data_IF_927069864905
#
_entry.id   IF_927069864905
#
_cell.length_a   1.000
_cell.length_b   1.000
_cell.length_c   1.000
_cell.angle_alpha   90.00
_cell.angle_beta   90.00
_cell.angle_gamma   90.00
#
_symmetry.space_group_name_H-M   'P 1'
#
loop_
_entity.id
_entity.type
_entity.pdbx_description
1 polymer ?
#
# COMPACT_ATOMS: atom_id res chain seq x y z
N UNK A 1 -1.99 -22.90 -1.81
CA UNK A 1 -2.62 -24.03 -1.86
C UNK A 1 -1.92 -24.94 -3.28
N UNK A 2 -2.20 -24.14 -4.59
CA UNK A 2 -1.99 -24.63 -5.86
C UNK A 2 -0.33 -24.61 -6.01
N UNK A 3 0.49 -23.84 -5.33
CA UNK A 3 1.54 -23.30 -5.55
C UNK A 3 2.27 -24.27 -4.08
N UNK A 4 1.56 -25.11 -3.25
CA UNK A 4 2.12 -25.83 -2.49
C UNK A 4 2.61 -24.99 -1.13
N UNK A 5 2.54 -23.68 -0.79
CA UNK A 5 2.84 -22.65 0.16
C UNK A 5 2.18 -23.73 1.70
N UNK A 6 2.93 -24.31 2.37
CA UNK A 6 2.75 -24.83 3.43
C UNK A 6 2.66 -23.40 4.50
N UNK A 7 0.99 -22.91 5.00
CA UNK A 7 1.09 -21.76 6.04
C UNK A 7 0.33 -22.49 7.28
N UNK A 8 0.03 -22.22 8.26
CA UNK A 8 -0.33 -22.54 9.75
C UNK A 8 -2.18 -22.51 9.21
N UNK A 9 -2.18 -21.71 8.40
CA UNK A 9 -3.76 -21.74 7.93
C UNK A 9 -4.26 -22.70 6.91
N UNK A 10 -3.29 -22.80 6.15
CA UNK A 10 -3.57 -24.00 5.39
C UNK A 10 -3.43 -25.77 5.95
N UNK A 11 -2.78 -25.87 6.89
CA UNK A 11 -2.54 -26.89 8.05
C UNK A 11 -3.85 -27.04 9.05
N UNK A 12 -4.46 -25.63 9.17
CA UNK A 12 -5.63 -25.76 10.37
C UNK A 12 -6.65 -26.16 9.56
N UNK A 13 -7.00 -25.65 8.38
CA UNK A 13 -8.06 -25.97 7.57
C UNK A 13 -7.61 -27.85 6.92
N UNK A 14 -6.44 -28.08 6.97
CA UNK A 14 -6.60 -29.76 5.76
C UNK A 14 -6.10 -29.83 4.55
N UNK A 15 -5.67 -27.81 4.13
CA UNK A 15 -5.80 -28.04 2.60
C UNK A 15 -4.51 -28.92 2.26
N UNK A 16 -3.47 -28.89 3.00
CA UNK A 16 -2.20 -29.66 2.76
C UNK A 16 -2.48 -30.86 2.54
N UNK A 17 -3.89 -31.68 2.71
CA UNK A 17 -4.25 -33.07 2.09
C UNK A 17 -4.95 -32.98 0.35
N UNK A 18 -5.49 -31.53 -0.12
CA UNK A 18 -6.40 -31.44 -0.83
C UNK A 18 -5.15 -32.20 -2.22
N UNK A 19 -5.84 -32.82 -3.12
CA UNK A 19 -5.24 -33.37 -4.29
C UNK A 19 -4.70 -32.46 -5.38
N UNK A 20 -5.47 -30.70 -4.94
CA UNK A 20 -4.79 -29.74 -5.96
C UNK A 20 -3.83 -29.26 -5.11
N UNK A 21 -3.23 -29.83 -3.92
CA UNK A 21 -2.03 -28.55 -3.28
C UNK A 21 -0.70 -29.50 -4.30
N UNK A 22 -0.24 -28.32 -4.19
CA UNK A 22 1.08 -28.53 -5.29
C UNK A 22 1.22 -28.60 -6.27
N UNK A 23 -0.12 -28.55 -6.91
CA UNK A 23 -0.14 -29.31 -8.46
C UNK A 23 0.26 -28.36 -9.38
N UNK A 24 0.42 -27.35 -9.09
CA UNK A 24 0.92 -25.90 -9.94
C UNK A 24 1.87 -25.35 -9.70
N UNK A 25 2.58 -26.13 -8.63
CA UNK A 25 4.27 -25.79 -8.48
C UNK A 25 5.17 -25.51 -9.31
N UNK A 26 5.19 -25.93 -10.55
CA UNK A 26 5.89 -25.24 -12.03
C UNK A 26 5.43 -23.93 -11.95
N UNK A 27 4.86 -23.19 -11.63
CA UNK A 27 4.63 -21.94 -11.77
C UNK A 27 4.50 -20.90 -10.29
N UNK A 28 5.25 -20.13 -10.30
CA UNK A 28 5.36 -18.87 -8.95
C UNK A 28 3.54 -18.67 -9.06
N UNK A 29 2.89 -17.56 -8.06
CA UNK A 29 2.02 -17.34 -6.90
C UNK A 29 1.42 -16.33 -8.29
N UNK A 30 2.59 -15.49 -8.74
CA UNK A 30 2.84 -14.26 -9.56
C UNK A 30 1.80 -15.00 -11.03
N UNK A 31 2.23 -15.50 -11.33
CA UNK A 31 1.29 -16.60 -12.60
C UNK A 31 -0.16 -16.77 -12.12
N UNK A 32 -0.30 -17.76 -11.25
CA UNK A 32 -1.65 -18.23 -11.03
C UNK A 32 -2.21 -17.28 -10.75
N UNK A 33 -2.07 -16.05 -9.78
CA UNK A 33 -2.54 -14.74 -9.42
C UNK A 33 -3.31 -13.90 -11.24
N UNK A 34 -2.26 -14.32 -12.06
CA UNK A 34 -2.55 -13.70 -13.22
C UNK A 34 -3.22 -14.31 -13.93
N UNK A 35 -3.26 -15.41 -13.92
CA UNK A 35 -3.94 -16.45 -14.52
C UNK A 35 -5.47 -16.20 -14.13
N UNK A 36 -5.30 -16.33 -12.68
CA UNK A 36 -7.47 -15.85 -12.03
C UNK A 36 -7.38 -14.96 -12.78
N UNK A 37 -7.06 -13.93 -12.35
CA UNK A 37 -7.36 -12.31 -12.76
C UNK A 37 -7.77 -12.39 -14.20
N UNK A 38 -7.34 -12.97 -15.31
CA UNK A 38 -7.61 -13.06 -17.17
C UNK A 38 -8.67 -14.01 -17.16
N UNK A 39 -9.15 -15.08 -16.15
CA UNK A 39 -10.26 -15.98 -15.91
C UNK A 39 -11.44 -15.04 -15.69
N UNK A 40 -11.32 -14.20 -14.80
CA UNK A 40 -12.16 -13.36 -14.38
C UNK A 40 -12.80 -12.22 -15.61
N UNK A 41 -12.22 -11.55 -16.12
CA UNK A 41 -12.16 -10.60 -16.90
C UNK A 41 -12.52 -11.22 -18.38
N UNK A 42 -12.23 -12.49 -18.63
CA UNK A 42 -12.51 -13.21 -19.75
C UNK A 42 -14.24 -14.02 -19.19
N UNK A 43 -14.73 -13.60 -18.12
CA UNK A 43 -15.94 -13.88 -17.68
C UNK A 43 -16.10 -15.53 -17.57
N UNK A 44 -15.07 -16.00 -17.69
CA UNK A 44 -15.30 -17.66 -16.86
C UNK A 44 -14.87 -17.95 -15.31
N UNK A 45 -14.70 -16.93 -14.71
CA UNK A 45 -14.83 -17.07 -13.23
C UNK A 45 -15.34 -15.70 -12.76
N UNK A 46 -16.39 -15.81 -10.98
CA UNK A 46 -16.77 -14.73 -11.10
C UNK A 46 -16.45 -14.58 -9.65
N UNK A 47 -15.88 -13.50 -8.85
CA UNK A 47 -15.44 -13.21 -7.51
C UNK A 47 -17.19 -13.27 -7.06
N UNK A 48 -17.49 -13.72 -5.96
CA UNK A 48 -18.62 -13.77 -5.02
C UNK A 48 -18.27 -12.78 -3.75
N UNK A 49 -18.45 -11.50 -3.92
CA UNK A 49 -18.29 -10.52 -2.83
C UNK A 49 -19.19 -11.02 -1.32
N UNK A 50 -20.55 -11.39 -1.48
CA UNK A 50 -21.10 -11.44 -0.25
C UNK A 50 -20.32 -13.21 0.54
N UNK A 51 -19.81 -14.00 -0.12
CA UNK A 51 -19.61 -15.07 0.60
C UNK A 51 -17.95 -15.14 0.48
N UNK A 52 -16.77 -14.24 1.43
CA UNK A 52 -16.07 -12.91 1.59
C UNK A 52 -14.55 -13.58 0.55
N UNK A 53 -15.29 -13.57 -1.10
CA UNK A 53 -14.11 -13.55 -2.09
C UNK A 53 -14.13 -14.56 -2.55
N UNK A 54 -14.98 -15.88 -2.31
CA UNK A 54 -14.79 -17.03 -2.68
C UNK A 54 -14.76 -17.00 -4.78
N UNK A 55 -13.89 -17.59 -5.63
CA UNK A 55 -14.35 -17.67 -7.00
C UNK A 55 -15.15 -18.73 -7.24
N UNK A 56 -16.30 -18.63 -7.88
CA UNK A 56 -17.31 -19.40 -8.79
C UNK A 56 -17.19 -19.22 -10.13
N UNK A 57 -17.30 -20.45 -11.04
CA UNK A 57 -17.43 -20.69 -12.22
C UNK A 57 -18.74 -19.91 -12.81
N UNK A 58 -19.08 -18.94 -13.90
CA UNK A 58 -20.03 -18.51 -14.60
C UNK A 58 -20.48 -19.33 -15.72
N UNK A 59 -21.78 -19.60 -15.82
CA UNK A 59 -22.10 -20.45 -17.27
C UNK A 59 -21.34 -20.35 -18.11
N UNK A 60 -20.57 -19.33 -18.57
CA UNK A 60 -19.37 -19.62 -19.72
C UNK A 60 -17.96 -20.26 -19.33
N UNK A 61 -17.81 -20.31 -17.79
CA UNK A 61 -16.62 -20.97 -17.23
C UNK A 61 -16.87 -22.48 -17.13
N UNK A 62 -18.25 -22.61 -17.05
CA UNK A 62 -18.90 -24.51 -17.10
C UNK A 62 -19.19 -24.85 -18.32
N UNK A 63 -19.66 -24.15 -19.79
CA UNK A 63 -19.91 -24.22 -20.93
C UNK A 63 -17.88 -24.47 -21.31
N UNK A 64 -16.74 -23.62 -20.72
CA UNK A 64 -15.11 -24.08 -21.30
C UNK A 64 -15.05 -25.37 -20.69
N UNK A 65 -15.67 -25.76 -18.87
CA UNK A 65 -14.77 -26.76 -18.63
C UNK A 65 -15.27 -27.96 -19.84
N UNK A 66 -16.54 -27.71 -20.25
CA UNK A 66 -16.73 -29.11 -20.89
C UNK A 66 -16.66 -29.00 -22.40
N UNK A 67 -16.15 -27.91 -23.27
CA UNK A 67 -15.20 -27.83 -24.19
C UNK A 67 -14.37 -26.82 -24.30
N UNK A 68 -12.89 -27.25 -23.83
CA UNK A 68 -11.80 -26.35 -23.72
C UNK A 68 -11.40 -25.69 -25.22
N UNK A 69 -11.31 -24.35 -24.75
CA UNK A 69 -10.50 -24.04 -26.12
C UNK A 69 -9.02 -22.95 -25.39
N UNK A 70 -8.18 -23.33 -26.65
CA UNK A 70 -6.91 -22.18 -26.25
C UNK A 70 -7.41 -20.89 -25.94
N UNK A 71 -7.05 -20.38 -25.71
CA UNK A 71 -6.87 -18.48 -25.56
C UNK A 71 -5.68 -18.01 -24.97
N UNK A 72 -5.31 -17.02 -25.37
CA UNK A 72 -3.83 -16.26 -25.16
C UNK A 72 -3.62 -15.56 -23.62
N UNK A 73 -2.74 -15.92 -22.88
CA UNK A 73 -2.80 -14.73 -21.81
C UNK A 73 -1.71 -14.18 -21.54
N UNK A 74 -1.71 -13.14 -21.40
CA UNK A 74 -0.59 -12.08 -21.09
C UNK A 74 0.67 -12.34 -19.83
N UNK A 75 1.51 -12.88 -20.50
CA UNK A 75 2.25 -13.09 -19.21
C UNK A 75 3.03 -11.78 -18.85
N UNK A 76 2.85 -11.65 -17.98
CA UNK A 76 3.08 -10.10 -17.05
C UNK A 76 5.07 -10.59 -16.62
N UNK A 77 5.71 -9.98 -17.36
CA UNK A 77 7.51 -10.10 -16.97
C UNK A 77 7.45 -9.56 -15.36
N UNK A 78 7.70 -10.37 -14.81
CA UNK A 78 9.00 -9.90 -13.60
C UNK A 78 10.08 -9.46 -13.79
N UNK A 79 10.27 -7.98 -14.21
CA UNK A 79 11.64 -7.56 -14.06
C UNK A 79 12.13 -7.44 -12.70
N UNK A 80 13.29 -8.90 -12.85
CA UNK A 80 13.99 -9.12 -11.49
C UNK A 80 15.03 -7.80 -11.10
N UNK A 81 14.00 -7.04 -10.21
CA UNK A 81 15.26 -5.92 -9.70
C UNK A 81 16.55 -7.37 -8.78
N UNK A 82 17.31 -6.66 -9.19
CA UNK A 82 18.93 -7.91 -8.53
C UNK A 82 19.03 -6.60 -7.15
N UNK A 83 18.32 -7.04 -6.35
CA UNK A 83 18.28 -7.14 -4.78
C UNK A 83 16.80 -6.60 -4.11
N UNK A 84 16.40 -8.53 -3.87
CA UNK A 84 15.54 -8.57 -2.83
C UNK A 84 15.51 -9.76 -2.31
N UNK A 85 15.94 -9.52 -1.00
CA UNK A 85 15.62 -10.20 0.36
C UNK A 85 14.66 -10.12 0.20
N UNK A 86 13.90 -10.72 0.69
CA UNK A 86 12.56 -10.70 1.14
C UNK A 86 11.10 -9.89 1.59
N UNK A 87 10.45 -9.48 0.68
CA UNK A 87 9.70 -8.38 1.53
C UNK A 87 8.35 -8.86 1.22
N UNK A 88 7.44 -9.43 1.67
CA UNK A 88 5.70 -9.85 1.59
C UNK A 88 5.07 -9.00 0.61
N UNK A 89 4.69 -9.11 -0.36
CA UNK A 89 3.63 -8.21 -1.08
C UNK A 89 2.45 -8.05 -0.23
N UNK A 90 1.92 -7.15 0.52
CA UNK A 90 0.57 -6.62 1.02
C UNK A 90 -0.10 -6.71 0.09
N UNK A 91 -1.24 -7.62 -0.14
CA UNK A 91 -2.48 -7.51 -1.80
C UNK A 91 -3.22 -6.22 -1.44
N UNK A 92 -2.33 -5.03 -2.39
CA UNK A 92 -3.49 -4.19 -2.57
C UNK A 92 -4.60 -4.82 -3.36
N UNK A 93 -5.62 -4.52 -2.70
CA UNK A 93 -7.27 -5.05 -3.64
C UNK A 93 -7.53 -4.62 -4.61
N UNK A 94 -6.97 -4.29 -5.87
CA UNK A 94 -7.68 -3.58 -7.22
C UNK A 94 -6.53 -3.41 -8.27
N UNK A 95 -7.27 -4.52 -9.67
CA UNK A 95 -6.49 -5.03 -10.55
C UNK A 95 -6.14 -4.21 -11.92
N UNK A 96 -5.65 -3.11 -11.23
CA UNK A 96 -4.98 -1.90 -12.16
C UNK A 96 -3.29 -2.27 -11.95
N UNK A 97 -2.47 -2.47 -12.98
CA UNK A 97 -1.02 -2.60 -13.22
C UNK A 97 -0.55 -1.25 -12.89
N UNK A 98 0.24 -1.14 -11.70
CA UNK A 98 0.87 -0.12 -11.29
C UNK A 98 1.62 0.63 -13.16
N UNK A 99 1.57 2.03 -13.30
CA UNK A 99 2.23 2.59 -14.55
C UNK A 99 3.70 2.99 -14.16
N UNK A 100 4.46 2.53 -13.79
CA UNK A 100 5.61 2.56 -13.35
C UNK A 100 6.42 3.88 -14.11
N UNK A 101 6.24 4.27 -15.67
CA UNK A 101 6.17 5.53 -15.99
C UNK A 101 5.54 7.07 -15.33
N UNK A 102 4.77 6.55 -15.21
CA UNK A 102 3.68 7.44 -14.65
C UNK A 102 4.09 7.58 -12.81
N UNK A 103 4.49 6.32 -12.42
CA UNK A 103 5.05 6.52 -11.03
C UNK A 103 6.17 7.25 -10.84
N UNK A 104 7.08 6.97 -12.24
CA UNK A 104 8.18 7.77 -11.88
C UNK A 104 7.94 9.09 -12.18
N UNK A 105 7.61 9.92 -13.01
CA UNK A 105 7.03 10.77 -12.90
C UNK A 105 6.42 11.84 -12.10
N UNK A 106 5.76 11.15 -10.66
CA UNK A 106 5.06 11.37 -9.88
C UNK A 106 6.03 11.48 -9.31
N UNK A 107 7.05 10.74 -8.72
CA UNK A 107 8.25 10.69 -7.79
C UNK A 107 8.98 11.58 -8.06
N UNK A 108 9.27 12.63 -9.52
CA UNK A 108 10.26 13.36 -9.58
C UNK A 108 8.96 15.01 -9.55
N UNK A 109 8.40 15.02 -9.48
CA UNK A 109 7.31 16.34 -8.94
C UNK A 109 7.08 16.25 -8.01
N UNK A 110 7.26 14.93 -7.00
CA UNK A 110 7.22 14.84 -5.57
C UNK A 110 8.36 15.69 -5.00
N UNK A 111 9.18 15.34 -5.68
CA UNK A 111 10.77 15.68 -5.25
C UNK A 111 11.33 17.41 -5.44
N UNK A 112 10.27 18.25 -6.60
CA UNK A 112 10.26 19.10 -7.29
C UNK A 112 9.19 20.08 -5.93
N UNK A 113 8.53 19.70 -5.79
CA UNK A 113 7.46 20.26 -4.86
C UNK A 113 7.62 19.96 -3.46
N UNK A 114 8.43 19.40 -3.24
CA UNK A 114 9.12 19.30 -1.52
C UNK A 114 10.07 20.25 -1.45
N UNK A 115 10.83 20.00 -2.62
CA UNK A 115 12.42 21.01 -2.79
C UNK A 115 11.57 22.66 -2.58
N UNK A 116 10.50 23.21 -3.28
CA UNK A 116 9.82 24.35 -3.53
C UNK A 116 9.23 24.97 -1.99
N UNK A 117 8.92 23.89 -1.64
CA UNK A 117 8.14 24.18 -0.33
C UNK A 117 9.38 23.77 0.94
N UNK A 118 10.30 23.82 1.04
CA UNK A 118 11.45 23.44 2.00
C UNK A 118 11.19 21.75 2.53
N UNK A 119 10.19 20.79 2.17
CA UNK A 119 9.83 19.54 2.91
C UNK A 119 9.73 18.58 2.61
N UNK A 120 10.56 17.14 3.30
CA UNK A 120 10.56 16.26 2.86
C UNK A 120 9.75 15.68 1.96
N UNK A 121 9.85 14.97 1.21
CA UNK A 121 9.28 14.41 0.04
C UNK A 121 7.94 13.26 0.59
N UNK A 122 8.10 12.73 1.86
CA UNK A 122 6.53 12.02 1.84
C UNK A 122 5.69 13.34 2.92
N UNK A 123 6.31 14.31 3.54
CA UNK A 123 4.88 15.02 3.82
C UNK A 123 4.54 15.36 2.84
N UNK A 124 5.00 15.57 1.24
CA UNK A 124 3.65 15.56 0.14
C UNK A 124 3.16 14.89 0.60
N UNK A 125 3.22 13.57 -0.24
CA UNK A 125 2.54 12.82 -0.34
C UNK A 125 3.53 11.27 -0.17
N UNK A 126 3.06 10.20 0.65
CA UNK A 126 3.21 8.68 0.61
C UNK A 126 3.70 8.06 -0.34
N UNK A 127 4.67 7.13 -0.77
CA UNK A 127 4.91 6.44 -1.84
C UNK A 127 3.24 6.12 -2.65
N UNK A 128 2.97 4.69 -1.21
CA UNK A 128 1.43 4.21 -1.67
C UNK A 128 0.47 5.30 -2.04
N UNK A 129 0.76 6.27 -2.16
CA UNK A 129 -0.50 7.98 -2.71
C UNK A 129 0.06 7.85 -4.28
N UNK A 130 1.53 7.94 -4.41
CA UNK A 130 2.01 7.96 -5.92
C UNK A 130 1.36 6.80 -6.34
N UNK A 131 1.35 5.45 -5.67
CA UNK A 131 1.47 3.75 -6.66
C UNK A 131 -0.26 4.26 -7.20
N UNK A 132 -1.07 4.53 -5.53
CA UNK A 132 -2.63 4.71 -6.13
C UNK A 132 -2.36 5.26 -7.38
N UNK A 133 -1.93 6.79 -7.46
CA UNK A 133 -2.19 7.41 -8.31
C UNK A 133 -1.67 7.19 -9.85
N UNK A 134 -1.04 6.35 -9.98
CA UNK A 134 -0.20 5.75 -11.15
C UNK A 134 -1.41 4.60 -11.57
N UNK A 135 -1.96 3.80 -10.71
CA UNK A 135 -2.65 2.98 -10.55
C UNK A 135 -4.08 3.61 -11.26
N UNK A 136 -4.46 4.42 -10.81
CA UNK A 136 -5.92 4.88 -10.74
C UNK A 136 -6.31 5.49 -11.74
N UNK A 137 -5.44 6.61 -12.37
CA UNK A 137 -5.09 8.02 -13.03
C UNK A 137 -6.05 8.96 -12.68
N UNK A 138 -5.86 9.66 -11.43
CA UNK A 138 -6.79 10.50 -11.02
C UNK A 138 -6.73 11.77 -11.60
N UNK A 139 -7.89 12.36 -12.29
CA UNK A 139 -7.33 13.96 -13.29
C UNK A 139 -8.57 14.51 -12.67
N UNK A 140 -8.78 14.32 -11.44
CA UNK A 140 -10.00 15.66 -10.87
C UNK A 140 -9.33 15.52 -9.14
N UNK A 141 -9.87 16.81 -8.18
CA UNK A 141 -9.46 16.73 -7.25
C UNK A 141 -10.33 15.75 -6.28
N UNK A 142 -11.26 15.51 -6.29
CA UNK A 142 -11.96 14.39 -5.89
C UNK A 142 -11.46 12.99 -5.84
N UNK A 143 -11.06 12.64 -7.16
CA UNK A 143 -10.40 11.33 -7.80
C UNK A 143 -9.15 11.34 -7.03
N UNK A 144 -8.70 12.37 -6.48
CA UNK A 144 -6.96 12.73 -6.14
C UNK A 144 -7.41 12.08 -4.58
N UNK A 145 -8.18 13.00 -3.84
CA UNK A 145 -8.71 11.96 -2.44
C UNK A 145 -9.07 10.91 -2.02
N UNK A 146 -9.86 10.09 -3.23
CA UNK A 146 -10.05 8.80 -3.28
C UNK A 146 -8.96 8.23 -2.81
N UNK A 147 -7.10 8.68 -3.67
CA UNK A 147 -5.74 7.74 -3.38
C UNK A 147 -5.47 7.61 -1.59
N UNK A 148 -4.63 6.57 -1.28
CA UNK A 148 -4.32 6.26 0.07
C UNK A 148 -3.64 7.78 0.61
N UNK A 149 -4.13 7.61 1.91
CA UNK A 149 -3.32 8.78 2.42
C UNK A 149 -2.93 10.28 2.14
N UNK A 150 -4.76 10.79 1.06
CA UNK A 150 -4.68 11.52 0.43
C UNK A 150 -6.31 12.74 1.01
N UNK A 151 -6.08 13.02 2.01
CA UNK A 151 -7.07 13.76 2.42
C UNK A 151 -7.65 14.73 1.70
N UNK A 152 -8.61 15.90 1.57
CA UNK A 152 -9.37 17.05 0.73
C UNK A 152 -8.30 18.38 1.25
N UNK A 153 -7.28 18.49 2.73
CA UNK A 153 -6.63 19.35 3.42
C UNK A 153 -5.65 19.16 2.30
N UNK A 154 -4.61 17.88 1.70
CA UNK A 154 -4.08 17.56 1.47
C UNK A 154 -3.97 17.75 -0.33
N UNK A 155 -5.23 17.48 -0.87
CA UNK A 155 -5.58 17.83 -2.36
C UNK A 155 -5.40 19.02 -2.36
N UNK A 156 -5.41 19.88 -1.48
CA UNK A 156 -5.59 21.44 -2.09
C UNK A 156 -4.80 21.85 -1.79
N UNK A 157 -4.05 21.17 -0.89
CA UNK A 157 -2.38 21.84 -0.68
C UNK A 157 -1.46 22.10 -2.05
N UNK A 158 -1.36 20.33 -2.18
CA UNK A 158 -0.26 19.78 -2.94
C UNK A 158 -0.75 19.30 -4.59
N UNK A 159 -2.24 19.34 -4.58
CA UNK A 159 -2.67 17.96 -5.43
C UNK A 159 -2.77 18.48 -6.64
N UNK A 160 -3.25 19.69 -7.12
CA UNK A 160 -3.37 20.52 -8.61
C UNK A 160 -1.99 20.23 -9.21
N UNK A 161 -0.93 20.65 -9.03
CA UNK A 161 0.44 20.09 -10.32
C UNK A 161 0.47 18.17 -10.53
N UNK A 162 -0.55 17.50 -9.18
CA UNK A 162 -0.30 16.03 -9.80
C UNK A 162 -1.25 15.79 -10.69
N UNK A 163 -2.52 16.67 -10.37
CA UNK A 163 -3.68 16.25 -11.12
C UNK A 163 -3.48 16.41 -12.68
N UNK A 164 -2.73 17.59 -12.61
CA UNK A 164 -2.83 18.68 -14.27
C UNK A 164 -1.56 17.57 -14.84
N UNK A 165 -0.45 16.88 -14.30
CA UNK A 165 0.43 16.13 -14.94
C UNK A 165 -0.40 14.83 -15.37
N UNK A 166 -1.03 14.18 -14.24
CA UNK A 166 -1.49 13.03 -14.62
C UNK A 166 -2.85 13.04 -15.85
N UNK A 167 -3.70 14.13 -15.80
CA UNK A 167 -4.28 14.20 -16.82
C UNK A 167 -3.84 14.67 -18.15
N UNK A 168 -2.70 15.12 -18.50
CA UNK A 168 -1.69 15.28 -19.69
C UNK A 168 -1.13 13.72 -20.11
N UNK A 169 -1.16 12.98 -18.97
CA UNK A 169 0.20 11.91 -19.32
C UNK A 169 -1.46 10.80 -19.98
N UNK A 170 -2.68 10.95 -19.78
CA UNK A 170 -3.69 10.02 -19.61
C UNK A 170 -3.92 10.19 -20.81
N UNK A 171 -4.02 11.88 -21.59
CA UNK A 171 -4.72 12.56 -22.95
C UNK A 171 -3.28 11.59 -23.71
N UNK A 172 -2.01 12.23 -23.10
CA UNK A 172 -1.07 11.87 -24.26
C UNK A 172 -0.83 10.33 -24.69
N UNK A 173 -1.42 9.57 -23.80
CA UNK A 173 -0.96 7.85 -24.03
C UNK A 173 -2.65 7.23 -24.30
N UNK A 174 -3.60 8.41 -24.38
CA UNK A 174 -4.75 7.77 -24.64
C UNK A 174 -5.19 6.25 -23.71
N UNK A 175 -5.24 6.71 -22.66
CA UNK A 175 -5.06 5.69 -21.68
C UNK A 175 -6.93 5.71 -21.48
N UNK A 176 -7.71 4.58 -21.59
CA UNK A 176 -9.15 4.43 -20.90
C UNK A 176 -9.07 4.31 -19.87
N UNK A 177 -9.80 5.12 -19.35
CA UNK A 177 -9.63 4.84 -17.88
C UNK A 177 -10.75 3.52 -17.23
N UNK A 178 -10.65 3.36 -16.00
CA UNK A 178 -12.00 2.78 -16.08
C UNK A 178 -13.28 3.67 -15.55
N UNK A 179 -14.25 4.40 -16.12
CA UNK A 179 -14.98 5.21 -15.97
C UNK A 179 -15.62 5.52 -14.65
N UNK A 180 -15.88 3.72 -13.90
CA UNK A 180 -16.55 3.53 -12.65
C UNK A 180 -16.03 3.03 -11.81
N UNK A 181 -14.90 2.78 -12.07
CA UNK A 181 -14.15 2.02 -10.26
C UNK A 181 -14.82 3.19 -9.32
N UNK A 182 -15.70 2.90 -8.96
CA UNK A 182 -16.23 3.58 -7.36
C UNK A 182 -14.98 2.63 -6.38
N UNK A 183 -13.79 3.36 -5.98
CA UNK A 183 -13.19 2.49 -5.00
C UNK A 183 -14.33 2.91 -4.36
N UNK A 184 -14.87 1.50 -3.73
CA UNK A 184 -15.70 1.42 -2.39
C UNK A 184 -14.17 1.55 -1.36
N UNK A 185 -14.62 2.48 -0.92
CA UNK A 185 -13.65 2.84 0.63
C UNK A 185 -14.32 1.89 1.30
N UNK A 186 -13.56 0.99 1.76
CA UNK A 186 -13.46 -0.62 2.08
C UNK A 186 -13.60 0.47 3.90
N UNK A 187 -14.97 0.17 4.18
CA UNK A 187 -15.79 0.76 5.06
C UNK A 187 -15.05 0.81 6.78
N UNK A 188 -13.68 -0.48 6.89
CA UNK A 188 -13.03 -0.24 8.46
C UNK A 188 -12.45 0.52 8.28
N UNK A 189 -11.92 1.47 7.14
CA UNK A 189 -10.61 2.33 7.44
C UNK A 189 -11.16 3.35 8.14
N UNK A 190 -12.55 4.19 8.57
CA UNK A 190 -12.98 4.57 9.31
C UNK A 190 -13.05 4.38 11.06
N UNK A 191 -12.93 3.25 10.91
CA UNK A 191 -13.06 2.08 12.57
C UNK A 191 -11.76 1.85 13.00
N UNK A 192 -10.69 1.64 12.11
CA UNK A 192 -9.36 1.34 12.60
C UNK A 192 -9.09 3.10 12.92
N UNK A 193 -8.97 3.89 12.32
CA UNK A 193 -8.78 5.18 12.30
C UNK A 193 -8.94 5.80 13.96
N UNK A 194 -10.39 5.59 14.12
CA UNK A 194 -11.04 6.03 15.67
C UNK A 194 -10.54 5.16 16.06
N UNK A 195 -10.15 3.44 16.25
CA UNK A 195 -9.60 3.07 17.29
C UNK A 195 -8.40 3.39 17.77
N UNK A 196 -7.08 2.97 16.57
CA UNK A 196 -5.77 3.86 16.51
C UNK A 196 -5.90 5.39 17.59
N UNK A 197 -7.14 6.17 17.26
CA UNK A 197 -6.62 7.57 17.30
C UNK A 197 -7.10 7.39 19.35
N UNK A 198 -8.80 6.94 19.70
CA UNK A 198 -8.70 6.35 20.62
C UNK A 198 -7.74 5.92 22.01
N UNK A 199 -6.94 4.74 21.03
CA UNK A 199 -6.14 3.84 22.30
C UNK A 199 -4.69 5.05 22.31
N UNK A 200 -4.21 5.77 21.27
CA UNK A 200 -3.44 6.66 21.19
C UNK A 200 -3.51 7.53 22.54
N UNK A 201 -4.96 8.41 22.81
CA UNK A 201 -5.17 9.03 23.26
C UNK A 201 -5.51 8.59 24.81
N UNK A 202 -5.44 7.42 24.94
CA UNK A 202 -5.67 6.76 26.49
C UNK A 202 -4.63 6.37 26.78
N UNK A 203 -3.47 6.14 25.95
CA UNK A 203 -1.81 6.34 26.14
C UNK A 203 -1.93 4.55 26.35
N UNK A 204 -2.26 3.30 25.69
CA UNK A 204 -2.24 2.46 25.44
C UNK A 204 -0.88 2.13 24.70
N UNK A 205 -0.35 0.82 25.22
CA UNK A 205 0.82 0.84 24.68
C UNK A 205 0.89 0.19 23.65
N UNK A 206 1.41 0.25 22.48
CA UNK A 206 1.23 0.18 20.91
C UNK A 206 1.21 -1.29 20.94
N UNK A 207 2.15 -2.31 21.58
CA UNK A 207 1.81 -3.93 21.47
C UNK A 207 0.38 -4.16 22.15
N UNK A 208 -0.19 -3.85 22.93
CA UNK A 208 -1.56 -3.41 23.14
C UNK A 208 -2.58 -3.75 22.24
N UNK A 209 -1.85 -2.38 21.70
CA UNK A 209 -3.03 -1.61 20.34
C UNK A 209 -2.88 -2.75 19.54
N UNK A 210 -1.68 -3.15 18.94
CA UNK A 210 -1.72 -4.21 17.65
C UNK A 210 -2.22 -5.44 18.00
N UNK A 211 -2.33 -6.02 19.46
CA UNK A 211 -2.63 -7.45 19.68
C UNK A 211 -3.96 -7.42 19.77
N UNK A 212 -4.95 -6.19 20.44
CA UNK A 212 -6.30 -6.48 20.69
C UNK A 212 -6.93 -6.32 18.87
N UNK A 213 -6.20 -5.94 18.08
CA UNK A 213 -6.46 -5.76 16.65
C UNK A 213 -6.37 -7.53 16.01
N UNK A 214 -5.57 -7.87 16.52
CA UNK A 214 -4.50 -9.30 15.72
C UNK A 214 -4.05 -8.41 14.94
N UNK A 215 -3.15 -7.81 14.64
CA UNK A 215 -2.22 -7.22 14.37
C UNK A 215 -1.13 -7.14 13.99
N UNK A 216 0.04 -7.44 13.55
CA UNK A 216 1.80 -7.13 13.63
C UNK A 216 1.92 -5.82 13.97
N UNK A 217 3.07 -5.43 14.56
CA UNK A 217 3.44 -4.00 14.53
C UNK A 217 3.87 -3.10 13.72
N UNK A 218 4.36 -3.70 12.58
CA UNK A 218 4.82 -3.00 11.09
C UNK A 218 3.23 -2.99 10.53
N UNK A 219 2.18 -3.59 10.56
CA UNK A 219 0.69 -3.59 9.77
C UNK A 219 -0.15 -2.37 10.49
N UNK A 220 0.48 -2.11 11.86
CA UNK A 220 -0.59 -1.12 12.67
C UNK A 220 0.42 0.16 12.33
N UNK A 221 2.31 0.04 12.74
CA UNK A 221 2.41 1.34 12.01
C UNK A 221 2.52 1.92 10.72
N UNK A 222 2.11 1.40 10.19
CA UNK A 222 2.28 1.38 8.09
C UNK A 222 0.26 2.15 8.16
N UNK A 223 -0.87 1.26 9.41
CA UNK A 223 -1.64 2.16 9.41
C UNK A 223 -1.81 3.39 10.02
N UNK A 224 -1.04 3.27 11.25
CA UNK A 224 -0.70 4.76 11.99
C UNK A 224 -0.16 6.15 10.81
N UNK A 225 1.10 5.62 10.38
CA UNK A 225 1.45 6.46 9.32
C UNK A 225 0.89 6.95 8.09
N UNK A 226 -0.41 6.01 7.47
CA UNK A 226 -1.82 6.25 6.92
C UNK A 226 -2.06 7.63 7.43
N UNK A 227 -2.62 7.24 8.86
CA UNK A 227 -3.70 8.11 9.29
C UNK A 227 -2.97 9.74 9.68
N UNK A 228 -1.57 9.68 9.66
CA UNK A 228 -0.47 10.74 10.01
C UNK A 228 -0.51 11.51 8.68
N UNK A 229 -0.66 10.72 7.47
CA UNK A 229 0.29 11.52 6.45
C UNK A 229 -1.64 11.79 6.19
N UNK A 230 -2.61 11.76 6.93
CA UNK A 230 -4.23 12.19 5.72
C UNK A 230 -4.01 13.55 7.05
N UNK A 231 -3.25 14.03 7.90
CA UNK A 231 -3.05 15.01 8.88
C UNK A 231 -4.18 14.81 9.93
N UNK A 232 -3.81 13.49 10.13
CA UNK A 232 -4.80 13.18 11.35
C UNK A 232 -3.49 13.38 12.36
N UNK A 233 -3.41 14.23 13.21
CA UNK A 233 -2.23 14.23 14.88
C UNK A 233 -2.47 13.11 15.45
N UNK A 234 -1.71 12.52 16.02
CA UNK A 234 -1.71 11.00 16.63
C UNK A 234 -0.61 11.77 17.83
N UNK A 235 -1.10 11.07 19.24
CA UNK A 235 -0.59 10.91 20.49
C UNK A 235 0.41 10.21 20.57
N UNK A 236 1.70 10.40 20.37
CA UNK A 236 2.93 8.72 20.66
C UNK A 236 4.15 9.27 21.71
N UNK A 237 3.86 10.50 21.81
CA UNK A 237 5.00 10.71 22.79
C UNK A 237 5.46 9.95 23.52
N UNK A 238 4.08 9.35 24.79
CA UNK A 238 4.50 8.21 25.67
C UNK A 238 5.31 7.31 25.01
N UNK A 239 4.37 6.28 23.91
CA UNK A 239 5.31 5.51 23.33
C UNK A 239 7.09 6.10 22.53
N UNK A 240 7.06 7.05 22.25
CA UNK A 240 8.64 7.23 22.31
C UNK A 240 9.72 7.59 23.09
N UNK A 241 8.64 8.12 23.84
CA UNK A 241 9.94 8.37 25.51
C UNK A 241 10.32 6.89 26.14
N UNK A 242 9.14 5.88 25.85
CA UNK A 242 10.31 4.49 26.34
C UNK A 242 10.76 3.78 25.50
N UNK A 243 11.46 4.34 24.51
CA UNK A 243 12.13 4.03 23.05
C UNK A 243 13.17 4.75 22.83
N UNK A 244 13.49 5.64 23.31
CA UNK A 244 14.31 6.67 23.00
C UNK A 244 14.16 7.79 23.75
N UNK A 245 15.53 8.46 23.82
CA UNK A 245 16.04 9.55 24.66
C UNK A 245 15.87 10.75 23.75
N UNK A 246 15.39 11.87 24.43
CA UNK A 246 15.47 13.65 23.79
C UNK A 246 16.31 13.97 23.17
N UNK A 247 17.54 13.60 23.17
CA UNK A 247 18.70 13.54 22.38
C UNK A 247 18.56 12.76 20.67
N UNK A 248 18.09 11.31 21.11
CA UNK A 248 18.48 10.76 20.37
C UNK A 248 16.70 11.10 19.25
N UNK A 249 15.79 11.50 19.57
CA UNK A 249 14.59 12.16 19.05
C UNK A 249 14.70 13.19 18.58
N UNK A 250 15.80 14.07 19.15
CA UNK A 250 15.99 15.34 18.18
C UNK A 250 17.13 14.57 17.18
N UNK A 251 18.01 13.94 17.52
CA UNK A 251 18.69 13.55 15.63
C UNK A 251 18.03 12.94 14.90
N UNK A 252 16.85 12.52 15.00
CA UNK A 252 15.71 11.58 14.17
C UNK A 252 15.30 12.90 13.33
N UNK A 253 14.55 13.92 14.63
CA UNK A 253 13.99 14.83 14.17
C UNK A 253 14.38 15.75 13.09
N UNK A 254 15.94 16.58 12.89
CA UNK A 254 16.57 17.29 12.33
C UNK A 254 17.19 16.49 11.26
N UNK A 255 17.45 14.92 11.17
CA UNK A 255 17.60 14.24 10.06
C UNK A 255 16.27 14.09 9.09
N UNK A 256 15.13 13.89 9.25
CA UNK A 256 13.95 14.17 8.68
C UNK A 256 13.43 15.16 8.35
N UNK A 257 13.94 16.48 8.89
CA UNK A 257 13.75 17.82 8.48
C UNK A 257 14.62 18.19 7.26
N UNK A 258 15.96 17.15 6.73
CA UNK A 258 16.53 17.57 5.54
C UNK A 258 16.95 16.63 4.94
N UNK A 259 16.25 15.54 5.18
CA UNK A 259 16.59 14.13 4.43
C UNK A 259 15.62 14.39 2.52
N UNK A 260 16.36 14.06 1.69
CA UNK A 260 15.82 13.79 0.10
C UNK A 260 14.88 12.59 -0.07
N UNK A 261 15.37 12.20 0.68
CA UNK A 261 14.30 10.80 0.32
C UNK A 261 13.56 10.41 1.43
N UNK A 262 11.94 8.98 0.80
CA UNK A 262 10.90 8.73 1.69
C UNK A 262 11.85 7.65 2.26
N UNK A 263 12.90 6.82 2.28
CA UNK A 263 13.34 5.71 2.01
C UNK A 263 13.59 5.17 3.63
N UNK A 264 13.35 4.59 4.91
CA UNK A 264 13.23 4.06 6.01
C UNK A 264 14.76 3.35 6.07
N UNK A 265 14.73 2.94 5.17
CA UNK A 265 16.04 1.97 4.68
C UNK A 265 17.58 2.83 4.98
N UNK A 266 17.64 4.09 4.09
CA UNK A 266 18.59 5.01 3.41
C UNK A 266 18.21 6.08 4.98
N UNK A 267 17.04 6.23 5.67
CA UNK A 267 17.67 6.74 6.88
C UNK A 267 17.81 6.18 8.01
N UNK A 268 18.09 4.54 7.93
CA UNK A 268 18.97 3.60 8.81
C UNK A 268 20.86 3.82 8.50
N UNK A 269 20.87 3.83 7.59
CA UNK A 269 22.02 3.57 6.63
C UNK A 269 22.90 4.78 6.80
N UNK A 270 21.98 6.20 6.94
CA UNK A 270 22.95 7.66 7.32
C UNK A 270 22.93 7.99 8.83
N UNK A 271 22.04 7.47 9.48
CA UNK A 271 22.09 7.13 11.04
C UNK A 271 22.28 6.17 11.77
N UNK A 272 23.10 5.20 11.11
CA UNK A 272 23.65 4.25 11.25
C UNK A 272 24.87 3.95 13.02
N UNK A 273 25.49 5.26 12.88
CA UNK A 273 26.21 5.34 14.05
C UNK A 273 25.29 5.72 15.26
N UNK A 274 24.28 5.30 15.69
CA UNK A 274 23.12 5.57 16.48
C UNK A 274 22.55 4.57 16.51
N UNK A 275 22.85 3.12 15.82
CA UNK A 275 22.24 1.95 15.64
C UNK A 275 20.58 2.38 15.80
N UNK A 276 19.92 2.78 15.32
CA UNK A 276 18.14 3.20 15.72
C UNK A 276 17.73 1.66 14.40
N UNK A 277 16.77 1.22 15.56
CA UNK A 277 16.08 0.05 14.83
C UNK A 277 14.88 0.71 13.82
N UNK A 278 14.25 -0.18 12.74
CA UNK A 278 13.37 0.13 11.72
C UNK A 278 12.17 1.00 12.55
N UNK A 279 11.52 0.14 14.00
CA UNK A 279 10.52 0.73 14.61
C UNK A 279 10.26 2.09 14.74
N UNK A 280 11.57 2.44 15.61
CA UNK A 280 11.83 3.39 16.16
C UNK A 280 11.87 4.79 14.64
N UNK A 281 12.46 4.70 13.65
CA UNK A 281 12.63 4.99 12.93
C UNK A 281 11.50 5.16 12.25
N UNK A 282 10.78 4.82 11.77
CA UNK A 282 8.92 4.41 11.66
C UNK A 282 8.56 5.06 12.42
N UNK A 283 7.93 5.48 13.72
CA UNK A 283 7.55 5.76 15.05
C UNK A 283 7.96 7.25 15.03
N UNK A 284 8.69 7.56 14.48
CA UNK A 284 9.67 8.96 14.62
C UNK A 284 8.67 9.63 13.50
N UNK A 285 8.67 9.15 12.07
CA UNK A 285 8.65 9.66 10.92
C UNK A 285 6.86 10.06 11.40
N UNK A 286 6.58 9.21 11.97
CA UNK A 286 4.92 9.00 12.20
C UNK A 286 4.64 10.27 13.43
N UNK A 287 5.19 10.57 14.03
CA UNK A 287 5.62 12.04 15.39
C UNK A 287 5.76 12.85 14.11
N UNK A 288 6.28 12.87 13.13
CA UNK A 288 6.99 14.12 12.35
C UNK A 288 6.00 14.53 11.45
N UNK A 289 5.28 13.51 10.50
CA UNK A 289 4.23 13.07 10.08
C UNK A 289 3.08 14.25 10.78
N UNK A 290 2.54 13.70 11.92
CA UNK A 290 1.43 14.15 13.13
C UNK A 290 1.68 15.61 13.13
N UNK A 291 3.25 16.38 13.33
CA UNK A 291 3.50 17.37 13.75
C UNK A 291 3.72 18.52 12.85
N UNK A 292 4.42 18.10 11.44
CA UNK A 292 4.81 19.37 10.11
C UNK A 292 4.30 18.57 9.05
N UNK A 293 3.24 17.79 8.65
CA UNK A 293 2.16 17.23 7.84
C UNK A 293 1.21 18.20 7.38
N UNK A 294 0.41 19.04 8.25
CA UNK A 294 -0.42 19.69 7.60
C UNK A 294 -0.85 20.91 7.41
#
# INVERSE_FOLDING_TARGET
IIVGRLTPQNQMFRHDVLDVFASGNDRDSHFWNSLIRQLILEGLLTKDIEEYGVLKFTKKGEAFLKKPKSFQIVLNKLYEDANADDEEVTETTGGAALDERLYDMLMELRQKEAKKKNLPPFVVFLETSLQDMSTFYPITMEGLEKCQGVSKGKAMKYGKPFVDLIARYVEDNKIERPDDFVMKSVVNKSGSKVYIIQNTDKKVSLETIAKNKGWRMDEMLEEMETIAASGTKLNLDYAIDEMLDEDDQDEIIEYFKSCETSSLQVAQEELADYNFNWEQLKIMRIKFLSEYGM
#
